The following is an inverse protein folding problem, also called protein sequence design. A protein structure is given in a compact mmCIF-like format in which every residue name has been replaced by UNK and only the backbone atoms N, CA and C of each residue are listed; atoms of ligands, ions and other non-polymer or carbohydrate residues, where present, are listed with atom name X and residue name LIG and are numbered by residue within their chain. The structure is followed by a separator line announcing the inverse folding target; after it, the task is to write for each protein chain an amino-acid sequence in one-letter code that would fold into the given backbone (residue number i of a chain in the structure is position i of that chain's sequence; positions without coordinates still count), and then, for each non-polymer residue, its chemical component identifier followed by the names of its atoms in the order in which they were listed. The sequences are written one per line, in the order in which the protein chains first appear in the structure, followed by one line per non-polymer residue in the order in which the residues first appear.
data_IF_142511731121
#
_entry.id   IF_142511731121
#
_cell.length_a   1.000
_cell.length_b   1.000
_cell.length_c   1.000
_cell.angle_alpha   90.00
_cell.angle_beta   90.00
_cell.angle_gamma   90.00
#
_symmetry.space_group_name_H-M   'P 1'
#
loop_
_entity.id
_entity.type
_entity.pdbx_description
1 polymer ?
#
# COMPACT_ATOMS: atom_id res chain seq x y z
N UNK A 1 -23.77 -52.70 -4.49
CA UNK A 1 -23.10 -52.29 -5.34
C UNK A 1 -23.62 -51.13 -6.13
N UNK A 2 -22.65 -50.26 -6.03
CA UNK A 2 -21.14 -49.90 -5.93
C UNK A 2 -21.56 -48.62 -5.55
N UNK A 3 -20.27 -48.24 -4.67
CA UNK A 3 -20.00 -46.62 -4.21
C UNK A 3 -19.57 -45.74 -5.54
N UNK A 4 -20.39 -44.42 -5.41
CA UNK A 4 -19.68 -43.75 -6.32
C UNK A 4 -19.27 -42.58 -4.91
N UNK A 5 -18.13 -42.08 -4.65
CA UNK A 5 -17.69 -41.35 -4.04
C UNK A 5 -17.81 -39.82 -4.01
N UNK A 6 -18.21 -39.52 -2.95
CA UNK A 6 -18.33 -37.95 -2.60
C UNK A 6 -16.80 -37.64 -2.86
N UNK A 7 -16.35 -36.58 -3.57
CA UNK A 7 -14.54 -36.29 -3.22
C UNK A 7 -15.57 -34.78 -3.48
N UNK A 8 -15.56 -34.40 -2.15
CA UNK A 8 -16.02 -32.65 -1.65
C UNK A 8 -14.59 -31.86 -1.27
N UNK A 9 -13.75 -31.13 -2.73
CA UNK A 9 -13.19 -30.81 -2.72
C UNK A 9 -13.48 -29.09 -2.14
N UNK A 10 -12.50 -29.26 -0.81
CA UNK A 10 -12.66 -27.94 -0.47
C UNK A 10 -11.27 -27.36 -0.42
N UNK A 11 -11.36 -26.18 -1.54
CA UNK A 11 -10.38 -25.84 -1.66
C UNK A 11 -9.86 -24.39 -0.80
N UNK A 12 -9.32 -24.45 0.48
CA UNK A 12 -8.93 -23.84 1.43
C UNK A 12 -8.32 -22.55 0.56
N UNK A 13 -8.67 -21.47 0.36
CA UNK A 13 -7.97 -19.82 -0.16
C UNK A 13 -7.51 -19.40 0.92
N UNK A 14 -5.97 -19.32 1.31
CA UNK A 14 -5.40 -19.26 2.39
C UNK A 14 -5.41 -17.22 1.78
N UNK A 15 -6.31 -17.19 2.51
CA UNK A 15 -6.42 -15.41 2.34
C UNK A 15 -5.13 -14.61 2.96
N UNK A 16 -3.56 -14.56 2.99
CA UNK A 16 -3.13 -13.80 2.88
C UNK A 16 -3.27 -12.23 3.47
N UNK A 17 -3.50 -11.62 4.31
CA UNK A 17 -3.19 -10.31 4.42
C UNK A 17 -2.22 -9.58 3.70
N UNK A 18 -2.54 -8.84 2.57
CA UNK A 18 -2.42 -8.06 2.17
C UNK A 18 -1.73 -6.38 2.94
N UNK A 19 -0.53 -7.61 3.17
CA UNK A 19 0.41 -6.24 3.88
C UNK A 19 0.64 -5.12 3.04
N UNK A 20 0.87 -4.16 3.18
CA UNK A 20 1.13 -2.81 2.36
C UNK A 20 2.27 -3.44 1.67
N UNK A 21 2.63 -3.27 0.37
CA UNK A 21 4.14 -3.81 -0.45
C UNK A 21 4.76 -2.36 -0.97
N UNK A 22 5.74 -2.16 0.16
CA UNK A 22 6.29 -1.10 -0.47
C UNK A 22 7.09 -0.85 -1.54
N UNK A 23 6.90 -0.22 -2.51
CA UNK A 23 7.42 0.03 -3.65
C UNK A 23 9.12 0.35 -3.34
N UNK A 24 9.91 -0.14 -5.06
CA UNK A 24 11.08 0.22 -4.68
C UNK A 24 11.12 1.95 -5.01
N UNK A 25 12.16 2.69 -5.18
CA UNK A 25 12.37 4.08 -6.00
C UNK A 25 11.78 4.16 -7.49
N UNK A 26 12.28 3.01 -8.02
CA UNK A 26 11.88 3.08 -9.58
C UNK A 26 10.66 2.29 -10.10
N UNK A 27 10.03 1.78 -8.96
CA UNK A 27 8.47 1.29 -9.09
C UNK A 27 7.62 1.98 -8.38
N UNK A 28 7.97 3.35 -7.94
CA UNK A 28 7.73 4.21 -7.28
C UNK A 28 7.07 5.42 -8.83
N UNK A 29 8.56 5.55 -8.95
CA UNK A 29 8.48 6.82 -10.50
C UNK A 29 7.42 6.17 -10.86
N UNK A 30 7.46 4.80 -11.81
CA UNK A 30 6.88 4.32 -12.49
C UNK A 30 5.24 4.53 -12.52
N UNK A 31 4.56 4.16 -11.15
CA UNK A 31 3.50 4.21 -10.75
C UNK A 31 2.58 5.86 -10.80
N UNK A 32 3.77 6.95 -10.87
CA UNK A 32 2.98 8.14 -10.61
C UNK A 32 3.53 8.94 -12.25
N UNK A 33 4.69 7.89 -13.18
CA UNK A 33 4.80 8.55 -14.25
C UNK A 33 3.46 7.60 -15.33
N UNK A 34 2.65 6.75 -15.17
CA UNK A 34 1.76 5.95 -15.55
C UNK A 34 0.52 6.42 -14.67
N UNK A 35 0.29 7.51 -14.33
CA UNK A 35 -1.02 8.38 -13.68
C UNK A 35 -1.72 7.28 -12.88
N UNK A 36 -1.00 6.32 -12.12
CA UNK A 36 -1.83 5.16 -11.24
C UNK A 36 -1.38 5.77 -9.84
N UNK A 37 -0.86 6.32 -9.57
CA UNK A 37 -0.38 7.23 -8.38
C UNK A 37 0.03 9.09 -8.60
N UNK A 38 -0.61 9.61 -7.09
CA UNK A 38 -0.39 11.11 -7.05
C UNK A 38 1.40 11.25 -6.67
N UNK A 39 1.79 12.06 -7.17
CA UNK A 39 3.36 12.66 -6.70
C UNK A 39 2.83 13.19 -5.31
N UNK A 40 4.41 12.55 -4.59
CA UNK A 40 4.61 13.05 -2.83
C UNK A 40 4.13 14.85 -2.70
N UNK A 41 4.61 15.94 -3.83
CA UNK A 41 4.32 16.99 -3.49
C UNK A 41 2.44 17.33 -3.66
N UNK A 42 1.69 16.50 -4.34
CA UNK A 42 0.32 16.40 -4.45
C UNK A 42 -0.58 16.24 -2.61
N UNK A 43 0.39 15.27 -2.27
CA UNK A 43 -0.38 15.23 -1.25
C UNK A 43 0.56 15.45 0.19
N UNK A 44 2.01 15.69 0.03
CA UNK A 44 2.30 16.10 1.04
C UNK A 44 1.95 17.33 2.12
N UNK A 45 0.86 17.86 1.26
CA UNK A 45 0.04 18.67 2.52
C UNK A 45 -0.94 18.27 3.79
N UNK A 46 -1.16 16.89 3.55
CA UNK A 46 -1.61 15.83 4.42
C UNK A 46 -1.04 15.21 5.30
N UNK A 47 0.37 15.69 5.51
CA UNK A 47 1.68 14.94 6.56
C UNK A 47 0.97 15.88 7.74
N UNK A 48 0.91 17.32 7.86
CA UNK A 48 0.49 17.69 8.92
C UNK A 48 1.94 18.14 10.05
N UNK A 49 3.23 17.82 9.24
CA UNK A 49 4.47 18.43 9.55
C UNK A 49 5.26 17.88 8.25
N UNK A 50 6.74 18.27 8.97
CA UNK A 50 8.16 17.98 8.40
C UNK A 50 8.24 16.45 8.29
N UNK A 51 7.98 15.99 6.43
CA UNK A 51 8.42 14.81 6.02
C UNK A 51 9.95 14.50 5.77
N UNK A 52 9.85 13.16 6.86
CA UNK A 52 11.48 13.00 6.99
C UNK A 52 12.01 11.81 6.29
N UNK A 53 11.10 10.95 5.68
CA UNK A 53 10.76 9.59 5.06
C UNK A 53 9.82 9.27 3.82
N UNK A 54 9.48 9.36 2.63
CA UNK A 54 8.41 9.04 2.36
C UNK A 54 8.49 7.30 1.56
N UNK A 55 7.71 6.75 1.52
CA UNK A 55 7.60 5.33 0.67
C UNK A 55 6.16 5.17 0.05
N UNK A 56 6.38 4.59 -1.31
CA UNK A 56 4.54 4.72 -1.85
C UNK A 56 4.42 3.21 -1.61
N UNK A 57 3.53 2.59 -1.17
CA UNK A 57 2.84 1.40 -0.86
C UNK A 57 2.03 0.63 -1.42
N UNK A 58 1.84 -0.18 -2.40
CA UNK A 58 0.30 -0.84 -2.67
C UNK A 58 -0.31 -1.47 -2.24
N UNK A 59 -1.67 -0.66 -1.40
CA UNK A 59 -2.39 -1.95 -0.54
C UNK A 59 -3.91 -1.16 -1.34
N UNK A 60 -4.50 -2.49 -0.96
CA UNK A 60 -5.73 -2.92 -1.56
C UNK A 60 -6.31 -2.41 -2.72
N UNK A 61 -5.46 -2.54 -3.55
CA UNK A 61 -5.64 -2.53 -5.12
C UNK A 61 -5.12 -0.84 -5.58
N UNK A 62 -4.90 -0.41 -4.61
CA UNK A 62 -4.20 1.47 -4.69
C UNK A 62 -3.23 1.78 -3.89
N UNK A 63 -2.45 2.93 -3.90
CA UNK A 63 -1.67 3.51 -3.88
C UNK A 63 -1.74 4.18 -2.49
N UNK A 64 -0.47 4.40 -1.70
CA UNK A 64 -0.48 4.70 -0.12
C UNK A 64 0.57 5.26 0.12
N UNK A 65 0.76 6.59 0.75
CA UNK A 65 2.20 6.95 1.46
C UNK A 65 2.28 6.68 2.47
N UNK A 66 2.96 5.73 2.64
CA UNK A 66 3.91 5.63 4.78
C UNK A 66 5.10 7.05 4.42
N UNK A 67 4.43 7.94 5.68
CA UNK A 67 5.24 9.00 5.37
C UNK A 67 5.92 9.16 6.74
N UNK A 68 7.14 9.37 7.20
CA UNK A 68 7.46 9.12 8.73
C UNK A 68 7.69 11.23 8.69
N UNK A 69 6.81 11.83 9.78
CA UNK A 69 6.65 12.99 9.80
C UNK A 69 7.20 13.20 11.30
N UNK A 70 8.13 14.49 11.26
CA UNK A 70 8.43 14.91 12.41
C UNK A 70 7.88 16.06 13.20
N UNK A 71 6.84 15.55 14.00
CA UNK A 71 5.78 17.00 14.59
C UNK A 71 6.55 16.96 16.22
N UNK A 72 6.54 18.12 16.70
CA UNK A 72 6.87 18.25 18.26
C UNK A 72 7.97 17.52 18.61
N UNK A 73 8.75 17.46 17.53
CA UNK A 73 9.83 16.23 18.59
C UNK A 73 9.91 14.82 18.08
N UNK A 74 8.78 14.60 17.73
CA UNK A 74 9.06 13.37 17.62
C UNK A 74 8.36 12.44 16.51
N UNK A 75 9.31 11.44 15.97
CA UNK A 75 8.92 10.93 14.52
C UNK A 75 7.31 10.18 14.72
N UNK A 76 6.48 10.41 13.69
CA UNK A 76 5.30 9.81 14.08
C UNK A 76 5.19 9.38 12.51
N UNK A 77 4.42 7.87 11.83
CA UNK A 77 3.92 7.55 10.68
C UNK A 77 2.66 7.67 10.33
N UNK A 78 2.53 8.29 9.43
CA UNK A 78 0.99 8.83 8.39
C UNK A 78 0.94 8.30 7.38
N UNK A 79 -0.27 7.54 6.95
CA UNK A 79 -0.20 6.75 5.98
C UNK A 79 -1.68 8.03 5.39
N UNK A 80 -1.07 8.18 4.23
CA UNK A 80 -1.78 9.42 3.22
C UNK A 80 -2.17 8.68 1.96
N UNK A 81 -3.54 8.66 1.47
CA UNK A 81 -4.16 7.81 0.01
C UNK A 81 -3.63 8.84 -0.78
N UNK A 82 -2.77 8.14 -2.12
CA UNK A 82 -1.80 8.31 -3.24
C UNK A 82 -2.36 8.12 -4.46
N UNK A 83 -3.99 7.44 -4.87
CA UNK A 83 -4.42 7.20 -5.37
C UNK A 83 -5.08 8.61 -7.09
N UNK A 84 -4.75 7.95 -7.97
CA UNK A 84 -5.29 8.87 -9.08
C UNK A 84 -6.93 8.48 -9.53
#
# INVERSE_FOLDING_TARGET
MKQIFALLILTFAVIAPAQAACLSQSQAREAVASGKAAPLGAVAGQAGGEIVKAQLCQQGGGYVYLLSVLKGGKVTTVTVNANR
#
